data_IF_087938019133
#
_entry.id   IF_087938019133
#
_cell.length_a   1.000
_cell.length_b   1.000
_cell.length_c   1.000
_cell.angle_alpha   90.00
_cell.angle_beta   90.00
_cell.angle_gamma   90.00
#
_symmetry.space_group_name_H-M   'P 1'
#
loop_
_entity.id
_entity.type
_entity.pdbx_description
1 polymer ?
#
# COMPACT_ATOMS: atom_id res chain seq x y z
N UNK A 1 34.20 3.97 -9.72
CA UNK A 1 33.29 3.01 -10.29
C UNK A 1 31.88 3.59 -10.81
N UNK A 2 31.28 3.68 -11.60
CA UNK A 2 29.81 4.25 -12.04
C UNK A 2 28.69 3.23 -11.66
N UNK A 3 27.66 3.96 -11.16
CA UNK A 3 27.02 2.99 -10.08
C UNK A 3 25.79 3.17 -11.24
N UNK A 4 25.38 2.48 -11.69
CA UNK A 4 24.20 2.30 -12.64
C UNK A 4 22.83 2.55 -12.30
N UNK A 5 21.78 3.09 -12.28
CA UNK A 5 20.86 3.67 -11.48
C UNK A 5 21.00 4.68 -10.84
N UNK A 6 21.81 4.63 -10.13
CA UNK A 6 21.88 6.17 -8.76
C UNK A 6 21.78 7.55 -9.53
N UNK A 7 20.40 7.85 -9.74
CA UNK A 7 20.47 9.51 -9.80
C UNK A 7 20.37 10.12 -8.45
N UNK A 8 20.16 11.63 -8.68
CA UNK A 8 20.26 12.18 -7.46
C UNK A 8 18.78 12.85 -7.61
N UNK A 9 18.05 12.43 -6.12
CA UNK A 9 16.63 12.79 -5.50
C UNK A 9 16.81 14.40 -4.87
N UNK A 10 15.77 14.60 -4.56
CA UNK A 10 15.29 15.77 -4.24
C UNK A 10 16.53 16.32 -2.82
N UNK A 11 16.54 15.37 -2.43
CA UNK A 11 18.44 16.05 -1.19
C UNK A 11 19.60 16.19 -1.66
N UNK A 12 19.37 15.85 -3.10
CA UNK A 12 20.65 16.04 -3.97
C UNK A 12 21.28 14.93 -3.38
N UNK A 13 21.14 14.14 -2.38
CA UNK A 13 21.93 12.69 -2.11
C UNK A 13 21.77 11.71 -3.04
N UNK A 14 22.27 10.67 -3.81
CA UNK A 14 22.47 9.97 -4.55
C UNK A 14 21.25 8.64 -4.01
N UNK A 15 20.09 8.45 -4.16
CA UNK A 15 18.87 7.81 -3.25
C UNK A 15 18.46 5.96 -4.39
N UNK A 16 18.74 4.99 -3.39
CA UNK A 16 17.69 4.05 -3.80
C UNK A 16 16.79 3.76 -3.69
N UNK A 17 15.61 3.67 -4.96
CA UNK A 17 14.14 3.56 -4.47
C UNK A 17 13.91 2.24 -4.71
N UNK A 18 14.25 1.27 -3.97
CA UNK A 18 13.66 0.00 -4.54
C UNK A 18 12.46 -0.04 -3.98
N UNK A 19 11.62 -0.93 -4.41
CA UNK A 19 10.15 -1.42 -4.56
C UNK A 19 10.15 -3.07 -4.35
N UNK A 20 9.36 -3.25 -2.72
CA UNK A 20 9.61 -5.01 -2.64
C UNK A 20 8.17 -5.11 -2.24
N UNK A 21 7.86 -6.47 -2.79
CA UNK A 21 6.92 -7.03 -2.76
C UNK A 21 7.13 -8.19 -1.28
N UNK A 22 6.15 -8.34 -0.32
CA UNK A 22 6.29 -9.80 0.49
C UNK A 22 5.04 -10.54 0.34
N UNK A 23 5.57 -11.57 0.98
CA UNK A 23 4.10 -12.79 1.31
C UNK A 23 4.42 -12.53 2.76
N UNK A 24 2.45 -12.24 3.37
CA UNK A 24 2.35 -11.75 4.62
C UNK A 24 2.81 -12.95 5.62
N UNK A 25 2.23 -13.59 4.92
CA UNK A 25 2.50 -15.15 5.57
C UNK A 25 4.12 -16.03 6.09
N UNK A 26 4.66 -15.35 4.95
CA UNK A 26 6.37 -16.31 4.90
C UNK A 26 7.44 -15.79 5.03
N UNK A 27 7.22 -14.07 4.79
CA UNK A 27 8.96 -12.99 4.96
C UNK A 27 9.02 -13.07 3.45
N UNK A 28 8.73 -14.09 2.68
CA UNK A 28 9.92 -14.41 1.19
C UNK A 28 9.30 -13.11 0.59
N UNK A 29 10.20 -12.48 -0.33
CA UNK A 29 10.50 -11.46 -1.15
C UNK A 29 10.10 -11.95 -2.42
N UNK A 30 9.07 -11.95 -3.12
CA UNK A 30 8.31 -11.98 -4.33
C UNK A 30 8.43 -11.58 -5.31
N UNK A 31 8.95 -10.57 -5.51
CA UNK A 31 8.95 -9.59 -6.68
C UNK A 31 10.15 -7.93 -5.60
N UNK A 32 11.27 -7.68 -6.65
CA UNK A 32 11.67 -6.95 -6.36
C UNK A 32 11.72 -5.77 -7.28
N UNK A 33 11.97 -4.61 -7.65
CA UNK A 33 12.44 -3.77 -8.49
C UNK A 33 13.17 -2.17 -8.32
N UNK A 34 14.19 -1.71 -8.12
CA UNK A 34 15.04 -0.80 -8.46
C UNK A 34 14.58 0.21 -9.53
N UNK A 35 13.97 1.54 -8.34
CA UNK A 35 13.96 2.72 -9.52
C UNK A 35 15.13 3.33 -9.20
N UNK A 36 14.59 3.98 -10.60
CA UNK A 36 16.04 5.46 -10.50
C UNK A 36 15.46 6.13 -9.53
N UNK A 37 16.85 7.19 -9.04
CA UNK A 37 16.89 8.06 -8.01
C UNK A 37 15.97 9.44 -8.17
N UNK A 38 15.64 9.53 -8.95
CA UNK A 38 14.50 10.56 -9.46
C UNK A 38 12.68 10.18 -9.17
N UNK A 39 13.15 9.06 -9.15
CA UNK A 39 11.32 8.59 -9.60
C UNK A 39 11.04 9.02 -8.61
N UNK A 40 9.46 9.19 -8.67
CA UNK A 40 8.48 10.03 -7.50
C UNK A 40 8.08 8.33 -7.46
N UNK A 41 7.65 8.45 -5.59
CA UNK A 41 7.44 7.27 -5.38
C UNK A 41 6.39 6.36 -5.74
N UNK A 42 5.17 7.23 -6.46
CA UNK A 42 4.02 6.65 -7.42
C UNK A 42 4.23 5.91 -8.52
N UNK A 43 5.76 5.70 -9.29
CA UNK A 43 6.03 5.70 -10.52
C UNK A 43 6.53 4.57 -10.59
N UNK A 44 5.86 3.66 -11.75
CA UNK A 44 6.10 2.20 -12.00
C UNK A 44 4.75 1.29 -10.86
N UNK A 45 4.44 1.79 -9.58
CA UNK A 45 3.48 1.11 -8.86
C UNK A 45 2.14 0.74 -9.46
N UNK A 46 1.78 0.83 -10.58
CA UNK A 46 0.69 0.43 -11.34
C UNK A 46 1.48 -1.10 -12.01
N UNK A 47 2.81 -1.17 -12.71
CA UNK A 47 2.82 -1.88 -13.13
C UNK A 47 3.52 -3.40 -12.17
N UNK A 48 4.40 -2.39 -11.12
CA UNK A 48 4.97 -3.31 -10.14
C UNK A 48 3.72 -4.37 -9.63
N UNK A 49 2.60 -3.71 -9.19
CA UNK A 49 1.26 -4.62 -8.87
C UNK A 49 1.04 -5.71 -9.73
N UNK A 50 0.43 -5.37 -11.29
CA UNK A 50 0.13 -6.21 -12.17
C UNK A 50 1.49 -7.43 -11.89
N UNK A 51 2.65 -6.88 -12.37
CA UNK A 51 3.63 -8.40 -12.85
C UNK A 51 3.60 -9.04 -10.99
N UNK A 52 3.43 -8.35 -9.84
CA UNK A 52 3.71 -9.41 -8.60
C UNK A 52 2.32 -9.79 -8.71
N UNK A 53 1.30 -9.71 -8.49
CA UNK A 53 -0.11 -10.30 -9.22
C UNK A 53 0.19 -11.47 -10.05
N UNK A 54 0.64 -11.45 -11.19
CA UNK A 54 0.43 -12.23 -12.28
C UNK A 54 2.05 -13.34 -12.01
N UNK A 55 3.07 -12.88 -11.40
CA UNK A 55 3.67 -13.86 -11.16
C UNK A 55 3.49 -15.00 -9.93
N UNK A 56 2.67 -14.33 -9.17
CA UNK A 56 1.93 -14.76 -7.80
C UNK A 56 0.88 -16.15 -8.46
N UNK A 57 -0.15 -15.55 -9.18
CA UNK A 57 -1.12 -16.41 -9.78
C UNK A 57 -0.49 -17.68 -11.14
N UNK A 58 0.98 -16.81 -11.56
CA UNK A 58 1.77 -18.12 -12.17
C UNK A 58 2.45 -18.97 -11.43
N UNK A 59 2.60 -18.81 -10.17
CA UNK A 59 3.30 -19.68 -9.21
C UNK A 59 2.33 -20.40 -8.58
N UNK A 60 1.26 -20.41 -8.98
CA UNK A 60 -0.39 -21.21 -8.23
C UNK A 60 -0.76 -20.72 -7.82
N UNK A 61 -0.42 -19.52 -7.14
CA UNK A 61 -1.74 -19.08 -6.42
C UNK A 61 -3.08 -19.37 -6.59
N UNK A 62 -4.04 -19.87 -5.51
CA UNK A 62 -5.46 -19.57 -6.17
C UNK A 62 -6.03 -19.03 -4.83
N UNK A 63 -7.60 -18.52 -5.35
CA UNK A 63 -8.53 -17.99 -3.98
C UNK A 63 -8.23 -16.73 -4.11
N UNK A 64 -8.79 -15.85 -3.29
CA UNK A 64 -8.55 -14.64 -3.32
C UNK A 64 -7.24 -13.92 -2.63
N UNK A 65 -6.36 -12.91 -3.20
CA UNK A 65 -5.56 -12.08 -2.64
C UNK A 65 -6.06 -10.96 -2.49
N UNK A 66 -4.86 -10.45 -1.30
CA UNK A 66 -4.90 -9.35 -0.72
C UNK A 66 -4.08 -8.11 -0.72
N UNK A 67 -3.86 -7.25 -0.92
CA UNK A 67 -2.21 -6.56 -0.88
C UNK A 67 -2.29 -5.18 -0.15
N UNK A 68 -1.52 -4.99 0.75
CA UNK A 68 -1.32 -4.06 1.78
C UNK A 68 0.13 -3.38 0.96
N UNK A 69 -0.09 -1.77 1.07
CA UNK A 69 0.84 -0.77 0.54
C UNK A 69 0.75 0.93 1.32
N UNK A 70 1.48 1.57 1.44
CA UNK A 70 1.49 2.42 1.85
C UNK A 70 1.13 3.84 0.90
N UNK A 71 1.10 4.93 1.24
CA UNK A 71 0.21 6.01 0.84
C UNK A 71 1.05 6.33 -0.73
N UNK A 72 2.41 6.17 -1.17
CA UNK A 72 2.91 6.01 -2.17
C UNK A 72 1.90 4.86 -3.51
N UNK A 73 1.20 3.87 -2.79
CA UNK A 73 0.34 3.09 -3.79
C UNK A 73 -0.76 3.77 -4.08
N UNK A 74 -1.28 4.95 -3.00
CA UNK A 74 -2.37 5.47 -3.12
C UNK A 74 -2.36 5.88 -4.70
N UNK A 75 -3.17 5.38 -5.57
CA UNK A 75 -3.90 5.99 -6.42
C UNK A 75 -4.72 5.29 -7.66
N UNK A 76 -5.56 6.20 -8.11
CA UNK A 76 -7.00 5.40 -9.12
C UNK A 76 -6.03 4.52 -9.73
N UNK A 77 -5.25 4.74 -10.48
CA UNK A 77 -4.55 3.87 -11.59
C UNK A 77 -4.05 2.51 -10.80
N UNK A 78 -3.43 2.37 -9.55
CA UNK A 78 -3.26 1.08 -9.01
C UNK A 78 -4.20 0.55 -8.01
N UNK A 79 -5.40 1.19 -7.47
CA UNK A 79 -6.78 0.50 -6.67
C UNK A 79 -7.83 0.02 -7.94
N UNK A 80 -7.81 1.04 -9.06
CA UNK A 80 -8.20 0.35 -10.16
C UNK A 80 -7.63 -0.92 -11.07
N UNK A 81 -6.22 -1.04 -10.73
CA UNK A 81 -5.48 -2.21 -11.13
C UNK A 81 -6.03 -3.27 -10.11
N UNK A 82 -5.95 -3.12 -9.06
CA UNK A 82 -5.79 -3.98 -8.02
C UNK A 82 -7.81 -4.76 -8.54
N UNK A 83 -8.85 -3.69 -8.25
CA UNK A 83 -10.03 -4.31 -8.45
C UNK A 83 -10.07 -5.09 -10.11
N UNK A 84 -9.56 -4.86 -11.20
CA UNK A 84 -9.21 -5.05 -12.40
C UNK A 84 -8.64 -6.80 -12.49
N UNK A 85 -7.68 -6.89 -11.47
CA UNK A 85 -7.10 -7.91 -11.12
C UNK A 85 -7.91 -9.08 -10.52
N UNK A 86 -9.04 -8.48 -9.45
CA UNK A 86 -9.88 -9.71 -8.90
C UNK A 86 -9.13 -9.51 -7.24
N UNK A 87 -8.31 -8.34 -6.99
CA UNK A 87 -7.35 -8.42 -5.72
C UNK A 87 -8.18 -7.30 -4.81
N UNK A 88 -8.35 -7.91 -3.54
CA UNK A 88 -8.42 -7.18 -3.04
C UNK A 88 -7.21 -6.08 -1.69
N UNK A 89 -7.48 -4.96 -2.00
CA UNK A 89 -6.67 -4.13 -1.08
C UNK A 89 -6.79 -3.40 0.24
N UNK A 90 -5.73 -3.43 0.88
CA UNK A 90 -5.59 -1.81 1.96
C UNK A 90 -4.58 -0.89 1.96
N UNK A 91 -5.10 0.02 1.22
CA UNK A 91 -3.93 1.32 1.37
C UNK A 91 -3.91 2.21 2.27
N UNK A 92 -3.37 2.95 2.85
CA UNK A 92 -3.06 3.92 3.33
C UNK A 92 -3.45 5.23 2.60
N UNK A 93 -4.38 5.68 2.96
CA UNK A 93 -4.54 6.49 1.68
C UNK A 93 -4.45 8.19 2.78
N UNK A 94 -4.16 9.68 1.77
CA UNK A 94 -3.61 10.51 2.36
C UNK A 94 -4.85 11.23 2.88
N UNK A 95 -4.69 11.85 4.42
CA UNK A 95 -5.88 12.79 5.07
C UNK A 95 -6.26 14.10 4.20
N UNK A 96 -6.62 14.03 2.82
CA UNK A 96 -7.54 15.56 2.54
C UNK A 96 -8.70 15.89 3.31
N UNK A 97 -9.32 16.45 2.34
CA UNK A 97 -10.14 17.57 3.07
C UNK A 97 -11.40 16.29 2.85
N UNK A 98 -11.21 15.52 1.56
CA UNK A 98 -12.82 14.84 1.66
C UNK A 98 -12.63 13.19 2.86
N UNK A 99 -11.45 13.24 2.58
CA UNK A 99 -11.24 11.98 3.47
C UNK A 99 -11.79 12.20 5.07
N UNK A 100 -11.36 13.33 5.71
CA UNK A 100 -11.42 14.37 6.78
C UNK A 100 -12.90 13.99 6.83
N UNK A 101 -13.24 14.42 5.94
CA UNK A 101 -14.73 14.81 6.11
C UNK A 101 -16.16 13.66 5.97
N UNK A 102 -15.38 12.63 5.24
CA UNK A 102 -15.97 10.76 5.50
C UNK A 102 -15.83 10.51 6.59
N UNK A 103 -14.87 10.52 7.49
CA UNK A 103 -14.10 10.16 8.24
C UNK A 103 -14.63 10.52 9.87
N UNK A 104 -15.33 11.97 9.41
CA UNK A 104 -16.02 12.82 10.15
C UNK A 104 -17.49 12.79 10.91
N UNK A 105 -18.15 11.91 9.27
CA UNK A 105 -19.30 11.68 9.14
C UNK A 105 -19.73 10.42 10.03
N UNK A 106 -18.78 9.50 10.44
CA UNK A 106 -18.89 8.54 10.70
C UNK A 106 -19.60 8.54 11.74
N UNK A 107 -20.63 7.63 12.46
CA UNK A 107 -21.24 7.22 13.86
C UNK A 107 -20.22 7.27 15.11
N UNK A 108 -20.20 7.97 16.03
CA UNK A 108 -18.86 7.66 16.86
C UNK A 108 -19.79 5.96 17.46
N UNK A 109 -21.05 5.62 17.40
CA UNK A 109 -21.19 4.54 17.68
C UNK A 109 -20.80 3.25 16.67
N UNK A 110 -20.24 3.76 15.85
CA UNK A 110 -19.62 2.71 14.74
C UNK A 110 -18.30 2.39 14.74
N UNK A 111 -17.77 2.70 15.33
CA UNK A 111 -16.28 2.72 15.58
C UNK A 111 -15.98 1.31 16.42
N UNK A 112 -15.35 0.59 15.98
CA UNK A 112 -15.21 -0.51 17.05
C UNK A 112 -13.63 -0.96 17.21
N UNK A 113 -13.49 -1.33 19.10
CA UNK A 113 -12.06 -1.28 18.98
C UNK A 113 -11.08 -2.47 18.63
N UNK A 114 -10.41 -2.64 17.99
CA UNK A 114 -9.75 -3.33 17.17
C UNK A 114 -8.53 -3.68 18.38
N UNK A 115 -8.25 -4.74 18.26
CA UNK A 115 -6.60 -5.82 19.20
C UNK A 115 -5.48 -5.22 18.53
N UNK A 116 -4.91 -3.67 19.71
CA UNK A 116 -4.01 -2.84 19.04
C UNK A 116 -2.95 -3.33 20.05
N UNK A 117 -1.92 -3.86 20.10
CA UNK A 117 -0.23 -3.19 21.18
C UNK A 117 -0.20 -2.26 21.72
N UNK A 118 -0.54 -1.63 21.48
CA UNK A 118 -0.73 -0.28 22.25
C UNK A 118 -2.42 -0.04 23.14
N UNK A 119 -3.11 -1.04 23.20
CA UNK A 119 -4.14 -0.69 24.05
C UNK A 119 -4.38 -1.43 25.25
N UNK A 120 -4.88 -0.32 25.99
CA UNK A 120 -5.08 -1.13 27.47
C UNK A 120 -6.25 -1.13 28.08
N UNK A 121 -7.09 -2.12 29.23
CA UNK A 121 -8.19 -2.47 29.54
C UNK A 121 -8.81 -1.25 29.47
N UNK A 122 -8.57 0.09 29.90
CA UNK A 122 -9.15 1.38 30.07
C UNK A 122 -9.44 2.18 28.52
N UNK A 123 -8.30 1.88 27.39
CA UNK A 123 -8.42 2.66 26.47
C UNK A 123 -7.86 2.21 25.50
N UNK A 124 -8.95 1.92 24.43
CA UNK A 124 -8.57 1.58 22.73
C UNK A 124 -7.29 2.24 22.45
N UNK A 125 -6.38 1.25 21.52
CA UNK A 125 -5.08 1.60 20.68
C UNK A 125 -5.52 2.17 19.55
N UNK A 126 -6.80 1.26 18.56
CA UNK A 126 -6.87 1.64 17.81
C UNK A 126 -8.33 1.25 17.28
N UNK A 127 -9.13 1.89 17.08
CA UNK A 127 -10.66 1.60 16.64
C UNK A 127 -10.13 1.70 14.72
N UNK A 128 -11.67 0.59 14.11
CA UNK A 128 -12.02 0.71 12.96
C UNK A 128 -13.68 0.75 12.96
N UNK A 129 -13.87 1.65 11.50
CA UNK A 129 -15.28 1.73 11.54
C UNK A 129 -15.11 1.88 9.62
N UNK A 130 -16.54 1.16 9.48
CA UNK A 130 -16.93 1.30 7.76
C UNK A 130 -17.22 2.81 7.54
N UNK A 131 -17.12 3.32 6.44
CA UNK A 131 -18.01 3.93 5.60
C UNK A 131 -18.00 4.35 3.74
N UNK A 132 -18.86 5.06 3.49
CA UNK A 132 -19.14 4.89 2.16
C UNK A 132 -18.52 6.24 1.03
N UNK A 133 -17.55 6.27 0.66
CA UNK A 133 -16.42 7.16 0.34
C UNK A 133 -16.54 7.32 -1.39
N UNK A 134 -17.42 8.24 -2.00
CA UNK A 134 -17.77 8.56 -3.23
C UNK A 134 -17.26 9.69 -3.76
#
# INVERSE_FOLDING_TARGET
>A
MKWQGAAFGYTKVRGYHPQFATCASTGMVLFSRLRGGSAGAARGAKSFLTETVSRVRDAGATGQLTVRADSAFYSRAVLGTAVKHGVQFSVTARQDKKIRAAIEAIDEDAWAPIPYWLSTPEVSGADVAETTYT
#
